data_IF_795082446269
#
_entry.id   IF_795082446269
#
_cell.length_a   1.000
_cell.length_b   1.000
_cell.length_c   1.000
_cell.angle_alpha   90.00
_cell.angle_beta   90.00
_cell.angle_gamma   90.00
#
_symmetry.space_group_name_H-M   'P 1'
#
loop_
_entity.id
_entity.type
_entity.pdbx_description
1 polymer ?
#
# COMPACT_ATOMS: atom_id res chain seq x y z
N UNK A 1 11.35 60.41 -4.74
CA UNK A 1 9.95 59.86 -4.64
C UNK A 1 10.37 58.64 -5.18
N UNK A 2 10.30 57.66 -4.70
CA UNK A 2 9.32 56.25 -4.52
C UNK A 2 8.30 56.00 -5.53
N UNK A 3 8.86 54.79 -6.17
CA UNK A 3 8.68 53.53 -6.32
C UNK A 3 9.22 53.20 -6.30
N UNK A 4 9.73 51.59 -6.41
CA UNK A 4 8.84 50.31 -5.53
C UNK A 4 8.04 49.66 -6.99
N UNK A 5 8.40 48.39 -7.33
CA UNK A 5 7.48 47.32 -7.58
C UNK A 5 8.22 46.20 -8.33
N UNK A 6 9.25 45.12 -8.19
CA UNK A 6 8.67 43.85 -7.96
C UNK A 6 7.65 43.03 -9.45
N UNK A 7 8.15 42.45 -10.19
CA UNK A 7 8.08 40.71 -10.42
C UNK A 7 8.74 40.34 -10.99
N UNK A 8 9.63 39.69 -10.87
CA UNK A 8 9.35 37.89 -11.56
C UNK A 8 8.22 37.50 -12.11
N UNK A 9 8.02 37.21 -13.76
CA UNK A 9 7.35 35.69 -13.81
C UNK A 9 8.42 35.32 -14.88
N UNK A 10 9.45 33.91 -14.96
CA UNK A 10 9.48 33.66 -15.79
C UNK A 10 8.47 32.37 -15.79
N UNK A 11 7.79 32.45 -17.06
CA UNK A 11 6.55 31.53 -17.10
C UNK A 11 7.14 30.57 -17.78
N UNK A 12 7.09 29.02 -17.23
CA UNK A 12 7.08 28.21 -17.48
C UNK A 12 6.31 27.39 -18.67
N UNK A 13 5.94 27.32 -19.28
CA UNK A 13 5.50 26.61 -20.62
C UNK A 13 6.64 25.80 -20.47
N UNK A 14 6.37 24.69 -20.03
CA UNK A 14 6.54 23.43 -20.02
C UNK A 14 5.67 22.65 -20.29
N UNK A 15 5.56 22.98 -21.42
CA UNK A 15 4.36 21.84 -22.50
C UNK A 15 4.85 20.39 -22.50
N UNK A 16 4.01 19.28 -21.52
CA UNK A 16 4.25 18.19 -21.40
C UNK A 16 3.57 17.51 -22.71
N UNK A 17 4.39 16.40 -23.66
CA UNK A 17 3.53 15.95 -24.31
C UNK A 17 2.41 14.62 -23.81
N UNK A 18 1.19 14.91 -24.74
CA UNK A 18 0.08 13.90 -23.63
C UNK A 18 0.27 12.71 -23.70
N UNK A 19 0.87 11.79 -23.32
CA UNK A 19 1.58 10.19 -23.39
C UNK A 19 0.08 9.35 -24.48
N UNK A 20 -0.35 9.50 -25.36
CA UNK A 20 -1.48 8.71 -25.97
C UNK A 20 -0.78 7.00 -26.62
N UNK A 21 -1.15 6.05 -25.51
CA UNK A 21 -1.54 4.86 -25.91
C UNK A 21 -2.34 4.38 -24.98
N UNK A 22 -4.00 4.29 -25.49
CA UNK A 22 -5.05 3.89 -24.60
C UNK A 22 -4.38 2.17 -25.15
N UNK A 23 -4.36 1.56 -23.66
CA UNK A 23 -4.37 0.31 -23.09
C UNK A 23 -5.67 -0.54 -23.43
N UNK A 24 -6.05 -1.53 -23.99
CA UNK A 24 -7.28 -2.41 -23.90
C UNK A 24 -8.10 -2.13 -22.76
N UNK A 25 -9.14 -1.76 -22.79
CA UNK A 25 -10.65 -1.89 -22.30
C UNK A 25 -10.29 -2.76 -21.39
N UNK A 26 -9.67 -3.20 -19.83
CA UNK A 26 -10.19 -4.48 -19.12
C UNK A 26 -10.91 -4.04 -17.99
N UNK A 27 -11.97 -5.21 -17.48
CA UNK A 27 -12.95 -5.26 -16.14
C UNK A 27 -12.43 -6.05 -15.41
N UNK A 28 -12.42 -5.39 -14.12
CA UNK A 28 -11.98 -6.29 -13.12
C UNK A 28 -13.11 -7.11 -12.76
N UNK A 29 -13.00 -8.24 -11.58
CA UNK A 29 -13.84 -9.34 -10.96
C UNK A 29 -15.26 -8.14 -10.29
N UNK A 30 -15.09 -7.21 -10.13
CA UNK A 30 -15.96 -6.21 -9.10
C UNK A 30 -16.40 -5.58 -10.23
N UNK A 31 -16.37 -5.37 -11.81
CA UNK A 31 -17.13 -5.20 -12.36
C UNK A 31 -16.45 -3.03 -12.81
N UNK A 32 -15.08 -3.11 -12.52
CA UNK A 32 -14.18 -1.69 -12.90
C UNK A 32 -13.80 -1.96 -14.20
N UNK A 33 -14.61 -0.73 -14.86
CA UNK A 33 -13.57 -0.50 -16.44
C UNK A 33 -11.97 0.36 -16.29
N UNK A 34 -11.15 -0.46 -16.89
CA UNK A 34 -9.90 0.50 -16.81
C UNK A 34 -8.87 0.27 -17.68
N UNK A 35 -8.39 1.55 -18.29
CA UNK A 35 -7.47 1.07 -19.95
C UNK A 35 -5.95 0.83 -19.03
N UNK A 36 -5.40 -0.44 -19.43
CA UNK A 36 -3.84 -0.78 -18.88
C UNK A 36 -2.96 -1.23 -20.31
N UNK A 37 -2.08 -1.19 -20.76
CA UNK A 37 -0.79 -1.49 -21.41
C UNK A 37 -0.09 -3.01 -21.04
N UNK A 38 -0.17 -3.13 -19.86
CA UNK A 38 0.32 -4.18 -18.76
C UNK A 38 -0.59 -5.45 -18.57
N UNK A 39 -0.53 -6.28 -18.33
CA UNK A 39 -0.79 -7.96 -18.69
C UNK A 39 -1.25 -8.11 -16.75
N UNK A 40 -0.62 -6.76 -15.83
CA UNK A 40 -0.70 -7.43 -14.39
C UNK A 40 -2.56 -7.48 -14.55
N UNK A 41 -2.77 -8.33 -13.98
CA UNK A 41 -4.90 -8.60 -13.18
C UNK A 41 -4.66 -7.74 -12.25
N UNK A 42 -4.46 -6.23 -11.94
CA UNK A 42 -4.19 -5.80 -10.80
C UNK A 42 -4.97 -4.25 -11.16
N UNK A 43 -6.44 -4.26 -10.79
CA UNK A 43 -7.22 -3.12 -11.40
C UNK A 43 -6.68 -1.29 -10.49
N UNK A 44 -6.48 -0.43 -11.23
CA UNK A 44 -6.05 0.31 -10.46
C UNK A 44 -7.15 1.29 -9.38
N UNK A 45 -8.41 0.91 -10.29
CA UNK A 45 -9.85 1.48 -9.35
C UNK A 45 -9.39 0.40 -7.70
N UNK A 46 -9.72 -0.79 -7.77
CA UNK A 46 -9.71 -1.61 -6.87
C UNK A 46 -8.29 -1.19 -5.71
N UNK A 47 -7.66 -0.84 -6.45
CA UNK A 47 -6.14 -0.36 -6.00
C UNK A 47 -6.00 1.30 -5.29
N UNK A 48 -6.76 1.71 -5.64
CA UNK A 48 -6.56 3.49 -5.28
C UNK A 48 -7.89 3.18 -3.90
N UNK A 49 -9.04 2.93 -3.99
CA UNK A 49 -10.19 3.27 -2.81
C UNK A 49 -10.82 1.87 -2.34
N UNK A 50 -10.33 0.47 -2.85
CA UNK A 50 -11.18 -0.50 -2.13
C UNK A 50 -10.82 -0.97 -0.57
N UNK A 51 -9.48 -1.14 -0.60
CA UNK A 51 -9.03 -1.56 0.69
C UNK A 51 -9.01 -0.74 2.09
N UNK A 52 -8.81 0.39 1.24
CA UNK A 52 -9.27 1.69 2.98
C UNK A 52 -10.95 1.59 3.43
N UNK A 53 -12.02 1.21 2.54
CA UNK A 53 -12.91 1.03 2.72
C UNK A 53 -13.37 -0.08 3.92
N UNK A 54 -12.61 -1.49 3.57
CA UNK A 54 -12.21 -2.48 4.50
C UNK A 54 -11.13 -2.47 5.38
N UNK A 55 -10.65 -1.31 5.58
CA UNK A 55 -9.70 -0.84 6.64
C UNK A 55 -10.49 -0.61 8.07
N UNK A 56 -11.78 -0.19 7.65
CA UNK A 56 -12.68 -0.10 9.02
C UNK A 56 -13.21 -1.23 9.56
N UNK A 57 -12.99 -2.26 9.21
CA UNK A 57 -13.31 -3.34 9.46
C UNK A 57 -11.96 -4.22 9.94
N UNK A 58 -10.61 -3.94 9.50
CA UNK A 58 -9.31 -4.68 9.49
C UNK A 58 -8.75 -3.66 10.19
N UNK A 59 -8.25 -4.01 11.93
CA UNK A 59 -7.60 -3.33 12.75
C UNK A 59 -6.20 -2.41 12.69
N UNK A 60 -5.67 -2.18 11.10
CA UNK A 60 -4.94 -1.82 10.36
C UNK A 60 -4.64 -0.35 10.49
N UNK A 61 -3.42 0.25 10.74
CA UNK A 61 -3.54 1.72 10.95
C UNK A 61 -3.56 2.20 8.98
N UNK A 62 -4.29 3.87 8.98
CA UNK A 62 -4.49 4.42 7.57
C UNK A 62 -3.23 4.66 7.08
N UNK A 63 -2.13 4.69 7.74
CA UNK A 63 -0.81 5.12 7.33
C UNK A 63 -0.15 3.88 6.50
N UNK A 64 -0.56 2.70 6.78
CA UNK A 64 -0.03 1.14 5.97
C UNK A 64 -0.21 1.44 4.44
N UNK A 65 1.24 1.21 3.58
CA UNK A 65 0.84 1.30 2.35
C UNK A 65 0.03 0.12 1.76
N UNK A 66 -0.63 0.84 0.29
CA UNK A 66 -1.69 -0.32 -0.15
C UNK A 66 -1.38 -1.71 -0.57
N UNK A 67 0.04 -1.22 -1.24
CA UNK A 67 0.89 -2.66 -1.35
C UNK A 67 1.23 -4.13 0.25
N UNK A 68 1.52 -3.34 1.19
CA UNK A 68 1.66 -4.09 2.62
C UNK A 68 0.15 -4.68 3.14
N UNK A 69 -1.28 -3.40 2.68
CA UNK A 69 -2.44 -4.30 2.94
C UNK A 69 -2.72 -5.09 1.89
N UNK A 70 -2.51 -4.66 0.85
CA UNK A 70 -2.61 -6.14 0.18
C UNK A 70 -2.13 -7.50 0.51
N UNK A 71 -0.67 -7.36 0.71
CA UNK A 71 0.23 -8.33 0.85
C UNK A 71 -0.49 -9.24 2.32
N UNK A 72 -1.11 -8.63 3.38
CA UNK A 72 -1.57 -8.89 4.25
C UNK A 72 -3.23 -9.72 4.54
N UNK A 73 -4.41 -9.00 3.41
CA UNK A 73 -5.26 -9.30 2.45
C UNK A 73 -5.11 -10.75 1.75
N UNK A 74 -3.96 -10.75 1.33
CA UNK A 74 -3.59 -12.48 0.23
C UNK A 74 -3.62 -12.79 0.96
N UNK A 75 -2.55 -12.92 2.02
CA UNK A 75 -2.24 -14.00 3.40
C UNK A 75 -3.15 -14.40 4.35
N UNK A 76 -4.83 -13.89 3.89
CA UNK A 76 -6.01 -13.74 5.11
C UNK A 76 -5.69 -13.12 6.00
N UNK A 77 -4.62 -12.13 6.55
CA UNK A 77 -4.67 -11.62 7.54
C UNK A 77 -5.38 -10.14 7.73
N UNK A 78 -6.13 -10.04 8.29
CA UNK A 78 -7.09 -9.24 8.72
C UNK A 78 -7.67 -8.08 9.72
N UNK A 79 -7.11 -9.10 10.68
CA UNK A 79 -6.91 -8.51 12.16
C UNK A 79 -5.56 -8.47 12.93
N UNK A 80 -5.38 -7.46 13.97
CA UNK A 80 -4.00 -7.78 14.54
C UNK A 80 -3.89 -8.55 15.81
N UNK A 81 -4.94 -9.07 15.98
CA UNK A 81 -4.78 -10.53 16.50
C UNK A 81 -4.28 -11.69 15.45
N UNK A 82 -4.62 -11.88 14.61
CA UNK A 82 -3.87 -12.74 13.51
C UNK A 82 -2.64 -12.51 13.04
N UNK A 83 -2.64 -11.35 13.15
CA UNK A 83 -0.50 -10.83 12.58
C UNK A 83 0.19 -11.40 14.01
N UNK A 84 -0.48 -10.92 14.74
CA UNK A 84 0.28 -11.76 16.24
C UNK A 84 0.87 -12.92 16.55
N UNK A 85 0.15 -14.06 15.56
CA UNK A 85 0.54 -15.32 15.24
C UNK A 85 1.90 -15.69 14.54
N UNK A 86 2.29 -14.25 13.60
CA UNK A 86 2.77 -14.90 12.68
C UNK A 86 4.21 -13.69 13.12
N UNK A 87 5.56 -14.51 13.04
CA UNK A 87 6.69 -13.64 13.23
C UNK A 87 6.86 -12.66 12.15
N UNK A 88 7.80 -11.65 12.80
CA UNK A 88 8.02 -11.03 11.98
C UNK A 88 8.81 -11.28 10.89
N UNK A 89 9.79 -11.77 10.63
CA UNK A 89 10.22 -12.36 9.05
C UNK A 89 9.11 -12.47 8.34
N UNK A 90 8.39 -13.76 8.27
CA UNK A 90 6.75 -14.16 7.74
C UNK A 90 6.36 -13.00 7.20
N UNK A 91 6.36 -11.95 8.15
CA UNK A 91 5.59 -10.35 7.68
C UNK A 91 6.22 -10.13 6.47
N UNK A 92 7.93 -10.05 6.62
CA UNK A 92 8.91 -9.33 5.62
C UNK A 92 9.04 -9.40 4.48
N UNK A 93 8.38 -11.14 4.48
CA UNK A 93 8.73 -12.51 3.18
C UNK A 93 7.90 -11.47 2.39
N UNK A 94 6.23 -11.65 2.86
CA UNK A 94 5.29 -10.88 2.20
C UNK A 94 5.32 -10.13 0.94
N UNK A 95 5.43 -9.79 0.09
CA UNK A 95 5.71 -8.77 -1.18
C UNK A 95 4.58 -7.88 -0.90
N UNK A 96 5.66 -6.85 -0.79
CA UNK A 96 4.99 -5.23 -0.23
C UNK A 96 5.72 -4.92 1.11
N UNK A 97 6.08 -5.58 1.99
CA UNK A 97 6.64 -5.42 3.53
C UNK A 97 7.68 -5.24 3.60
N UNK A 98 7.88 -3.21 3.37
CA UNK A 98 9.07 -3.07 3.92
C UNK A 98 8.94 -2.75 5.08
N UNK A 99 10.54 -2.10 5.93
CA UNK A 99 10.81 -2.19 7.22
C UNK A 99 9.68 -0.52 7.70
N UNK A 100 9.13 0.19 6.43
CA UNK A 100 8.52 1.23 7.18
C UNK A 100 6.91 0.85 7.51
N UNK A 101 6.50 -0.39 6.68
CA UNK A 101 5.37 -0.98 6.99
C UNK A 101 5.08 -1.90 7.99
N UNK A 102 6.57 -2.53 8.12
CA UNK A 102 6.52 -3.20 10.08
C UNK A 102 6.98 -2.07 11.07
N UNK A 103 7.09 -1.08 10.95
CA UNK A 103 7.29 -0.45 11.90
C UNK A 103 5.84 0.47 12.02
N UNK A 104 5.07 0.52 11.12
CA UNK A 104 3.72 0.58 11.34
C UNK A 104 2.95 0.07 11.93
N UNK A 105 3.27 -1.78 11.61
CA UNK A 105 2.26 -2.75 11.95
C UNK A 105 2.67 -2.43 13.59
N UNK A 106 3.88 -2.67 14.18
CA UNK A 106 4.58 -2.47 15.54
C UNK A 106 4.00 -1.69 16.50
N UNK A 107 4.22 -0.15 15.81
CA UNK A 107 3.16 0.86 16.26
C UNK A 107 1.77 0.87 16.74
N UNK A 108 1.32 -0.06 15.83
CA UNK A 108 -0.35 -0.43 15.91
C UNK A 108 -0.75 -1.20 16.64
N UNK A 109 -0.21 -2.55 17.02
CA UNK A 109 0.13 -3.64 17.77
C UNK A 109 0.07 -3.43 18.89
N UNK A 110 1.11 -2.34 19.55
CA UNK A 110 1.61 -2.18 20.98
C UNK A 110 0.13 -1.55 21.59
N UNK A 111 -0.17 -0.26 20.16
CA UNK A 111 -1.54 0.40 20.73
C UNK A 111 -2.69 -0.90 21.57
N UNK A 112 -2.63 -1.96 20.94
CA UNK A 112 -3.60 -2.82 21.47
C UNK A 112 -3.12 -3.88 22.50
N UNK A 113 -2.07 -3.45 23.25
CA UNK A 113 -1.14 -4.47 23.39
C UNK A 113 -0.42 -5.96 22.93
N UNK A 114 -0.87 -6.47 21.84
CA UNK A 114 -0.24 -7.00 20.92
C UNK A 114 1.26 -7.28 20.65
N UNK A 115 2.16 -8.25 20.08
CA UNK A 115 3.27 -8.19 19.78
C UNK A 115 3.55 -9.52 18.57
N UNK A 116 4.71 -9.61 17.57
CA UNK A 116 4.50 -10.41 16.96
C UNK A 116 5.17 -11.46 17.54
N UNK A 117 4.72 -12.45 16.98
CA UNK A 117 5.20 -14.21 17.64
C UNK A 117 6.57 -14.03 17.69
N UNK A 118 6.91 -14.58 18.80
CA UNK A 118 8.51 -14.82 18.77
C UNK A 118 9.27 -15.54 17.66
N UNK A 119 9.89 -15.36 16.87
CA UNK A 119 11.08 -16.64 15.57
C UNK A 119 11.03 -17.31 16.12
N UNK A 120 10.35 -18.52 16.25
CA UNK A 120 10.53 -19.90 16.55
C UNK A 120 11.37 -20.19 15.34
N UNK A 121 12.80 -20.22 15.53
CA UNK A 121 13.38 -21.10 14.46
C UNK A 121 13.15 -22.31 14.22
N UNK A 122 13.02 -22.72 12.84
CA UNK A 122 12.41 -23.73 12.50
C UNK A 122 13.64 -24.79 12.88
N UNK A 123 13.60 -25.69 13.74
CA UNK A 123 14.50 -26.73 14.20
C UNK A 123 14.61 -27.42 12.95
N UNK A 124 15.60 -27.53 11.98
CA UNK A 124 15.54 -28.49 10.95
C UNK A 124 16.49 -29.56 12.29
N UNK A 125 16.36 -30.97 12.24
CA UNK A 125 16.66 -31.98 12.69
C UNK A 125 17.67 -32.41 11.88
N UNK A 126 19.07 -32.76 12.68
CA UNK A 126 20.23 -32.79 11.32
C UNK A 126 19.97 -34.82 10.71
#
# INVERSE_FOLDING_TARGET
>A
MAERRKSRTGDLDRSKPARTAKGKLKTCSRGHKFYRSCDCPVCPVCWSGYYRKQQSQNDFPDSLAALALRALLNAKITKLAQLAKHTEDEILELHGMGPKAIGQLKIAMRKHGLSFAQSRKKYSPP
#
